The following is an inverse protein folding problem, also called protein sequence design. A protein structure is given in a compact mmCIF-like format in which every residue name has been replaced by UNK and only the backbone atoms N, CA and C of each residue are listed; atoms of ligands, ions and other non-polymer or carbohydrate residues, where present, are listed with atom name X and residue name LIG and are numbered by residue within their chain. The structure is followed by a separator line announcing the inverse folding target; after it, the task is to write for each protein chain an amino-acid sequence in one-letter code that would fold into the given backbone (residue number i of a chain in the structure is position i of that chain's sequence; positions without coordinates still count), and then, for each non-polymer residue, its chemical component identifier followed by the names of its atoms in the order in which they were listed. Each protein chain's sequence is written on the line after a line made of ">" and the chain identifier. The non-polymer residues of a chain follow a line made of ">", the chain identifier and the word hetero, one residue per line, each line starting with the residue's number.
data_IF_787880586911
#
_entry.id   IF_787880586911
#
_cell.length_a   1.000
_cell.length_b   1.000
_cell.length_c   1.000
_cell.angle_alpha   90.00
_cell.angle_beta   90.00
_cell.angle_gamma   90.00
#
_symmetry.space_group_name_H-M   'P 1'
#
loop_
_entity.id
_entity.type
_entity.pdbx_description
1 polymer ?
#
# COMPACT_ATOMS: atom_id res chain seq x y z
N UNK A 1 53.73 -2.04 34.64
CA UNK A 1 54.17 -2.93 35.63
C UNK A 1 53.30 -4.11 35.61
N UNK A 2 53.28 -5.20 35.29
CA UNK A 2 52.33 -6.39 35.18
C UNK A 2 51.68 -6.61 33.80
N UNK A 3 52.09 -7.74 33.00
CA UNK A 3 52.21 -8.89 32.83
C UNK A 3 51.81 -9.68 33.90
N UNK A 4 51.57 -10.59 32.06
CA UNK A 4 50.88 -12.04 32.40
C UNK A 4 49.17 -12.99 31.38
N UNK A 5 48.91 -13.01 30.63
CA UNK A 5 49.95 -14.44 30.08
C UNK A 5 48.82 -15.93 30.38
N UNK A 6 48.76 -16.35 28.82
CA UNK A 6 47.71 -17.55 29.34
C UNK A 6 47.31 -18.19 27.96
N UNK A 7 48.20 -18.37 27.52
CA UNK A 7 48.09 -19.43 26.22
C UNK A 7 47.16 -20.73 26.50
N UNK A 8 46.24 -21.64 26.49
CA UNK A 8 45.55 -22.55 26.06
C UNK A 8 45.50 -23.35 24.94
N UNK A 9 46.17 -24.11 24.32
CA UNK A 9 45.99 -25.18 22.75
C UNK A 9 44.95 -26.30 23.67
N UNK A 10 44.37 -27.11 22.75
CA UNK A 10 44.11 -27.93 22.81
C UNK A 10 42.76 -28.79 21.44
N UNK A 11 43.55 -29.04 20.38
CA UNK A 11 43.59 -30.10 19.76
C UNK A 11 42.46 -30.97 19.86
N UNK A 12 42.11 -31.84 18.55
CA UNK A 12 41.52 -32.71 18.27
C UNK A 12 40.53 -33.62 18.55
N UNK A 13 39.67 -34.19 17.98
CA UNK A 13 39.34 -35.47 17.80
C UNK A 13 38.22 -35.48 16.55
N UNK A 14 39.00 -36.07 15.28
CA UNK A 14 38.13 -36.68 14.34
C UNK A 14 37.49 -37.90 14.56
N UNK A 15 36.19 -38.26 14.00
CA UNK A 15 35.78 -39.59 13.83
C UNK A 15 34.33 -39.50 12.81
N UNK A 16 34.29 -40.41 12.31
CA UNK A 16 34.06 -40.71 11.10
C UNK A 16 32.33 -40.74 10.61
N UNK A 17 31.91 -40.67 9.46
CA UNK A 17 30.57 -41.41 9.23
C UNK A 17 30.11 -42.67 9.14
N UNK A 18 29.20 -43.53 8.96
CA UNK A 18 29.04 -44.10 8.06
C UNK A 18 27.64 -43.95 7.57
N UNK A 19 28.21 -43.91 5.71
CA UNK A 19 27.02 -44.13 4.74
C UNK A 19 25.96 -45.45 5.09
N UNK A 20 24.71 -45.49 4.87
CA UNK A 20 23.81 -46.50 4.63
C UNK A 20 23.21 -45.89 3.19
N UNK A 21 23.38 -47.13 2.13
CA UNK A 21 22.42 -47.34 1.03
C UNK A 21 21.36 -47.77 1.57
N UNK A 22 20.55 -47.95 0.88
CA UNK A 22 19.05 -48.44 1.00
C UNK A 22 17.88 -48.39 -0.75
N UNK A 23 18.16 -48.46 -1.33
CA UNK A 23 17.21 -49.59 -2.65
C UNK A 23 16.48 -49.08 -2.75
N UNK A 24 15.58 -48.91 -3.83
CA UNK A 24 14.43 -49.24 -4.66
C UNK A 24 13.08 -49.58 -4.20
N UNK A 25 12.54 -48.89 -4.57
CA UNK A 25 10.86 -49.52 -4.93
C UNK A 25 10.26 -48.78 -5.96
N UNK A 26 9.88 -49.07 -7.61
CA UNK A 26 8.89 -49.03 -8.57
C UNK A 26 7.66 -49.14 -8.43
N UNK A 27 6.82 -48.66 -8.29
CA UNK A 27 5.48 -49.10 -8.19
C UNK A 27 4.34 -47.88 -8.69
N UNK A 28 4.54 -48.40 -9.93
CA UNK A 28 3.36 -48.13 -11.10
C UNK A 28 1.97 -47.11 -10.77
N UNK A 29 1.73 -46.41 -11.66
CA UNK A 29 0.42 -45.80 -11.86
C UNK A 29 -0.70 -45.64 -11.66
N UNK A 30 -1.25 -44.65 -11.21
CA UNK A 30 -2.57 -44.29 -11.16
C UNK A 30 -2.93 -43.42 -11.72
N UNK A 31 -3.45 -43.29 -13.01
CA UNK A 31 -3.95 -42.24 -13.48
C UNK A 31 -5.43 -41.06 -13.03
N UNK A 32 -5.03 -39.86 -13.73
CA UNK A 32 -6.26 -38.82 -13.50
C UNK A 32 -7.08 -38.57 -12.42
N UNK A 33 -6.92 -36.99 -12.28
CA UNK A 33 -7.36 -36.16 -11.17
C UNK A 33 -7.20 -34.67 -11.75
N UNK A 34 -7.49 -34.36 -12.52
CA UNK A 34 -7.93 -33.10 -13.12
C UNK A 34 -8.47 -32.49 -12.01
N UNK A 35 -7.71 -31.77 -11.05
CA UNK A 35 -8.56 -31.01 -9.79
C UNK A 35 -7.50 -29.85 -10.53
N UNK A 36 -8.50 -29.22 -11.57
CA UNK A 36 -8.87 -27.49 -11.51
C UNK A 36 -9.09 -26.94 -10.31
N UNK A 37 -8.22 -26.48 -9.49
CA UNK A 37 -7.86 -25.84 -8.66
C UNK A 37 -7.70 -24.94 -8.79
N UNK A 38 -8.92 -23.81 -9.75
CA UNK A 38 -8.76 -22.58 -9.44
C UNK A 38 -8.59 -21.80 -8.44
N UNK A 39 -6.95 -21.44 -8.42
CA UNK A 39 -6.36 -20.90 -8.07
C UNK A 39 -7.26 -19.21 -8.01
N UNK A 40 -8.55 -18.78 -7.47
CA UNK A 40 -9.12 -17.48 -6.95
C UNK A 40 -7.67 -16.97 -6.20
N UNK A 41 -6.72 -16.51 -6.99
CA UNK A 41 -6.06 -15.19 -6.83
C UNK A 41 -7.17 -14.01 -6.27
N UNK A 42 -7.19 -14.28 -4.95
CA UNK A 42 -8.38 -12.90 -4.43
C UNK A 42 -7.14 -11.49 -4.93
N UNK A 43 -7.54 -11.44 -6.30
CA UNK A 43 -7.07 -10.29 -6.42
C UNK A 43 -7.11 -9.36 -6.01
N UNK A 44 -6.84 -8.33 -4.79
CA UNK A 44 -7.13 -7.64 -3.76
C UNK A 44 -7.77 -6.18 -4.27
N UNK A 45 -8.58 -5.33 -3.70
CA UNK A 45 -9.17 -4.45 -5.04
C UNK A 45 -8.25 -3.53 -4.79
N UNK A 46 -7.51 -2.61 -5.51
CA UNK A 46 -6.80 -1.69 -5.94
C UNK A 46 -7.25 -0.49 -6.39
N UNK A 47 -6.03 0.92 -5.64
CA UNK A 47 -7.01 2.44 -5.90
C UNK A 47 -5.88 2.77 -6.56
N UNK A 48 -6.83 3.53 -7.35
CA UNK A 48 -5.40 4.55 -8.01
C UNK A 48 -6.01 5.92 -7.78
N UNK A 49 -5.24 6.47 -7.24
CA UNK A 49 -5.66 8.17 -6.62
C UNK A 49 -5.24 8.83 -8.07
N UNK A 50 -6.12 10.19 -8.42
CA UNK A 50 -5.92 10.81 -9.99
C UNK A 50 -6.50 12.00 -9.30
N UNK A 51 -5.89 13.22 -10.54
CA UNK A 51 -6.15 14.61 -10.39
C UNK A 51 -7.50 14.55 -11.46
N UNK A 52 -8.56 15.44 -11.60
CA UNK A 52 -9.43 15.83 -12.45
C UNK A 52 -9.86 17.48 -12.19
N UNK A 53 -10.38 18.12 -13.43
CA UNK A 53 -10.83 19.75 -13.41
C UNK A 53 -12.13 18.98 -12.34
N UNK A 54 -12.77 18.08 -13.22
CA UNK A 54 -14.04 18.15 -12.77
C UNK A 54 -14.72 16.31 -12.50
N UNK A 55 -15.20 15.77 -12.03
CA UNK A 55 -16.39 14.64 -11.91
C UNK A 55 -16.90 14.52 -13.62
N UNK A 56 -16.96 14.93 -14.40
CA UNK A 56 -16.78 14.38 -15.02
C UNK A 56 -15.74 14.44 -16.44
N UNK A 57 -14.68 14.55 -16.13
CA UNK A 57 -13.19 14.43 -16.74
C UNK A 57 -13.04 13.29 -16.07
N UNK A 58 -13.08 13.22 -14.60
CA UNK A 58 -12.62 11.70 -13.62
C UNK A 58 -13.43 10.47 -14.18
N UNK A 59 -14.71 10.54 -14.72
CA UNK A 59 -15.59 9.59 -15.27
C UNK A 59 -14.93 9.22 -16.41
N UNK A 60 -14.54 9.76 -17.20
CA UNK A 60 -13.87 9.08 -18.65
C UNK A 60 -12.68 8.36 -18.55
N UNK A 61 -11.80 8.85 -17.20
CA UNK A 61 -10.29 8.30 -16.97
C UNK A 61 -10.21 6.41 -17.08
N UNK A 62 -11.45 5.72 -16.51
CA UNK A 62 -11.38 4.56 -16.80
C UNK A 62 -11.49 3.94 -18.25
N UNK A 63 -11.98 4.56 -18.93
CA UNK A 63 -12.89 4.27 -19.97
C UNK A 63 -11.84 4.38 -21.39
N UNK A 64 -10.73 5.53 -21.13
CA UNK A 64 -9.77 5.37 -21.68
C UNK A 64 -8.48 4.60 -21.28
N UNK A 65 -8.36 3.93 -20.34
CA UNK A 65 -7.32 2.94 -20.01
C UNK A 65 -7.89 1.84 -20.43
N UNK A 66 -6.38 1.49 -21.09
CA UNK A 66 -6.21 -0.06 -21.04
C UNK A 66 -5.72 -0.31 -19.79
N UNK A 67 -6.14 -1.82 -19.51
CA UNK A 67 -5.60 -2.53 -18.92
C UNK A 67 -4.16 -2.59 -18.36
N UNK A 68 -3.17 -2.39 -19.37
CA UNK A 68 -1.97 -2.42 -19.08
C UNK A 68 -1.61 -1.02 -18.64
N UNK A 69 -2.28 0.14 -19.60
CA UNK A 69 -2.26 1.51 -18.91
C UNK A 69 -2.82 1.99 -17.45
N UNK A 70 -3.43 0.97 -16.54
CA UNK A 70 -3.89 1.48 -15.29
C UNK A 70 -3.17 1.86 -14.18
N UNK A 71 -1.65 2.11 -14.87
CA UNK A 71 -0.34 2.74 -14.16
C UNK A 71 -0.12 4.26 -14.76
N UNK A 72 -0.49 4.34 -15.85
CA UNK A 72 -0.53 5.29 -16.58
C UNK A 72 -0.42 6.91 -16.30
N UNK A 73 0.14 8.22 -16.48
CA UNK A 73 -0.61 9.32 -16.15
C UNK A 73 -1.35 9.66 -17.19
N UNK A 74 -2.69 9.77 -17.00
CA UNK A 74 -3.63 10.12 -18.13
C UNK A 74 -3.70 11.48 -18.12
N UNK A 75 -3.19 11.99 -16.90
CA UNK A 75 -3.72 13.73 -17.10
C UNK A 75 -2.51 14.69 -16.47
N UNK A 76 -1.24 13.95 -16.52
CA UNK A 76 -0.22 14.62 -16.55
C UNK A 76 0.36 14.98 -15.21
N UNK A 77 -0.55 14.36 -14.76
CA UNK A 77 -0.19 14.44 -13.05
C UNK A 77 0.60 13.58 -11.87
N UNK A 78 1.11 12.09 -12.84
CA UNK A 78 1.44 11.22 -11.54
C UNK A 78 0.57 10.59 -10.58
N UNK A 79 -0.13 9.33 -11.30
CA UNK A 79 -1.62 8.68 -9.88
C UNK A 79 -0.51 8.06 -9.43
N UNK A 80 -1.60 8.12 -7.64
CA UNK A 80 -0.67 7.31 -6.40
C UNK A 80 -1.63 5.82 -6.75
N UNK A 81 -0.64 5.21 -6.69
CA UNK A 81 -1.53 3.37 -6.91
C UNK A 81 -1.52 2.91 -5.03
N UNK A 82 -2.02 2.43 -4.51
CA UNK A 82 -1.62 1.88 -3.23
C UNK A 82 -2.50 0.62 -2.65
N UNK A 83 -2.59 0.26 -1.87
CA UNK A 83 -3.86 -1.16 -1.54
C UNK A 83 -4.67 -0.30 -0.23
N UNK A 84 -4.32 0.87 -0.01
CA UNK A 84 -4.95 1.35 1.63
C UNK A 84 -6.66 1.99 0.59
N UNK A 85 -7.41 2.06 1.19
CA UNK A 85 -8.88 3.03 0.59
C UNK A 85 -8.65 4.25 1.21
N UNK A 86 -9.75 4.87 -0.07
CA UNK A 86 -9.50 6.30 0.34
C UNK A 86 -10.45 6.80 1.80
N UNK A 87 -10.98 5.78 2.36
CA UNK A 87 -11.72 6.31 3.85
C UNK A 87 -10.63 6.35 4.68
N UNK A 88 -9.59 5.50 4.32
CA UNK A 88 -8.07 5.23 5.07
C UNK A 88 -7.34 6.27 4.96
N UNK A 89 -7.17 6.72 4.30
CA UNK A 89 -6.03 8.04 3.34
C UNK A 89 -6.38 9.04 4.66
N UNK A 90 -8.24 9.39 4.40
CA UNK A 90 -8.89 10.62 4.81
C UNK A 90 -8.75 10.72 6.25
N UNK A 91 -8.79 9.38 6.88
CA UNK A 91 -8.76 8.99 8.18
C UNK A 91 -7.41 9.38 8.65
N UNK A 92 -6.42 8.55 8.00
CA UNK A 92 -5.38 9.08 8.36
C UNK A 92 -4.84 10.88 8.11
N UNK A 93 -5.01 11.73 7.18
CA UNK A 93 -4.62 13.16 7.37
C UNK A 93 -5.34 13.48 8.40
N UNK A 94 -6.60 13.55 8.10
CA UNK A 94 -7.90 14.42 9.38
C UNK A 94 -7.46 13.96 10.85
N UNK A 95 -6.81 12.59 11.21
CA UNK A 95 -6.82 12.13 12.32
C UNK A 95 -5.47 13.07 12.80
N UNK A 96 -4.60 12.33 12.15
CA UNK A 96 -2.89 12.19 12.37
C UNK A 96 -2.19 14.07 12.24
N UNK A 97 -2.69 14.37 11.10
CA UNK A 97 -2.56 16.01 10.91
C UNK A 97 -3.29 17.08 11.62
N UNK A 98 -4.68 16.95 11.27
CA UNK A 98 -5.95 17.95 11.50
C UNK A 98 -6.13 17.57 13.80
N UNK A 99 -5.60 16.58 14.20
CA UNK A 99 -6.33 16.21 15.13
C UNK A 99 -8.13 15.66 15.12
N UNK A 100 -8.36 15.67 14.19
CA UNK A 100 -9.74 15.64 13.85
C UNK A 100 -10.31 13.73 14.58
N UNK A 101 -11.14 13.81 15.16
CA UNK A 101 -11.82 12.08 15.59
C UNK A 101 -12.50 11.58 14.51
N UNK A 102 -12.26 10.65 14.11
CA UNK A 102 -12.69 9.67 12.88
C UNK A 102 -13.81 9.75 12.36
N UNK A 103 -14.91 9.94 13.31
CA UNK A 103 -16.63 10.66 13.19
C UNK A 103 -16.58 11.17 12.22
N UNK A 104 -15.55 12.10 12.56
CA UNK A 104 -15.88 13.26 11.49
C UNK A 104 -14.85 13.12 9.85
N UNK A 105 -14.74 12.01 9.73
CA UNK A 105 -14.12 12.27 8.37
C UNK A 105 -15.36 12.23 7.12
N UNK A 106 -15.22 13.22 6.37
CA UNK A 106 -16.34 13.32 5.21
C UNK A 106 -16.90 12.06 4.57
N UNK A 107 -18.08 11.76 4.29
CA UNK A 107 -18.57 10.50 3.47
C UNK A 107 -17.85 11.43 1.58
N UNK A 108 -17.11 10.22 1.14
CA UNK A 108 -16.58 10.15 -0.39
C UNK A 108 -17.73 10.65 -0.77
N UNK A 109 -17.56 11.23 -2.33
CA UNK A 109 -18.39 11.40 -3.17
C UNK A 109 -18.77 10.22 -4.27
N UNK A 110 -19.75 9.65 -4.45
CA UNK A 110 -19.69 8.38 -5.59
C UNK A 110 -19.96 9.38 -6.99
N UNK A 111 -18.86 9.33 -7.94
CA UNK A 111 -18.70 9.60 -9.00
C UNK A 111 -19.42 8.64 -10.41
N UNK A 112 -18.71 7.92 -10.24
CA UNK A 112 -18.83 6.39 -11.01
C UNK A 112 -19.11 5.33 -10.33
N UNK A 113 -20.17 4.44 -10.76
CA UNK A 113 -20.36 3.04 -9.95
C UNK A 113 -20.45 2.56 -11.64
N UNK A 114 -19.56 1.04 -11.70
CA UNK A 114 -19.85 0.27 -12.82
C UNK A 114 -19.48 -0.80 -12.33
N UNK A 115 -19.49 -2.28 -12.68
CA UNK A 115 -19.89 -3.82 -12.24
C UNK A 115 -18.36 -3.71 -12.18
N UNK A 116 -17.15 -3.22 -12.98
CA UNK A 116 -16.08 -3.79 -12.91
C UNK A 116 -14.88 -2.46 -12.04
N UNK A 117 -15.79 -1.70 -11.92
CA UNK A 117 -14.99 -0.39 -10.99
C UNK A 117 -15.95 0.70 -10.32
N UNK A 118 -15.17 1.49 -9.53
CA UNK A 118 -16.26 3.17 -8.92
C UNK A 118 -15.42 4.04 -9.00
N UNK A 119 -15.63 4.96 -9.63
CA UNK A 119 -15.27 6.26 -9.61
C UNK A 119 -15.36 7.28 -8.07
N UNK A 120 -14.45 7.22 -7.11
CA UNK A 120 -14.89 8.24 -5.94
C UNK A 120 -14.01 9.63 -5.69
N UNK A 121 -15.06 10.82 -5.48
CA UNK A 121 -14.46 11.77 -5.17
C UNK A 121 -14.08 11.89 -3.79
N UNK A 122 -12.86 12.51 -3.38
CA UNK A 122 -12.19 12.85 -2.16
C UNK A 122 -12.58 14.64 -1.62
N UNK A 123 -12.86 14.67 -0.63
CA UNK A 123 -13.28 16.08 -0.03
C UNK A 123 -11.68 16.68 -0.46
N UNK A 124 -11.60 18.08 -0.60
CA UNK A 124 -10.73 18.81 -0.20
C UNK A 124 -9.95 19.09 0.95
N UNK A 125 -10.81 18.74 2.04
CA UNK A 125 -10.27 18.90 3.70
C UNK A 125 -9.51 17.62 3.64
N UNK A 126 -9.24 16.62 3.03
CA UNK A 126 -7.95 15.44 2.87
C UNK A 126 -6.70 15.84 2.03
N UNK A 127 -7.11 16.44 1.44
CA UNK A 127 -5.81 17.24 0.43
C UNK A 127 -5.18 18.23 1.15
N UNK A 128 -5.91 19.55 1.07
CA UNK A 128 -5.91 20.63 1.36
C UNK A 128 -4.79 20.39 2.65
N UNK A 129 -4.43 20.10 4.04
CA UNK A 129 -4.21 20.02 4.95
C UNK A 129 -2.73 19.63 5.18
N UNK A 130 -2.43 18.92 3.84
CA UNK A 130 -1.23 18.11 3.75
C UNK A 130 0.04 19.39 2.65
N UNK A 131 -0.83 20.36 1.95
CA UNK A 131 0.09 21.34 1.43
C UNK A 131 0.94 22.10 2.27
N UNK A 132 1.23 22.40 3.51
CA UNK A 132 1.69 23.54 4.37
C UNK A 132 2.25 22.90 5.72
N UNK A 133 2.37 21.46 5.39
CA UNK A 133 2.98 20.71 6.60
C UNK A 133 4.39 20.55 6.75
N UNK A 134 4.86 20.86 8.02
CA UNK A 134 6.40 20.27 7.79
C UNK A 134 6.64 19.06 8.23
N UNK A 135 7.65 18.48 7.54
CA UNK A 135 8.14 16.82 8.31
C UNK A 135 7.91 16.48 9.41
N UNK A 136 8.16 17.34 10.35
CA UNK A 136 8.04 16.99 11.79
C UNK A 136 6.60 16.34 12.24
N UNK A 137 5.28 17.36 11.42
CA UNK A 137 4.26 17.18 11.54
C UNK A 137 3.43 16.23 10.63
N UNK A 138 4.23 15.63 9.96
CA UNK A 138 4.11 14.01 9.17
C UNK A 138 4.98 13.03 9.61
N UNK A 139 6.13 13.38 10.68
CA UNK A 139 6.42 12.46 11.39
C UNK A 139 5.39 11.87 12.77
N UNK A 140 5.07 13.22 13.38
CA UNK A 140 3.93 12.93 13.97
C UNK A 140 2.64 12.26 14.02
N UNK A 141 2.06 12.07 12.81
CA UNK A 141 1.21 11.81 12.65
C UNK A 141 1.38 10.47 12.22
N UNK A 142 2.44 10.31 11.40
CA UNK A 142 2.76 8.74 10.99
C UNK A 142 2.82 8.08 12.48
N UNK A 143 3.55 8.40 13.58
CA UNK A 143 3.80 7.79 14.80
C UNK A 143 1.97 7.79 15.44
N UNK A 144 1.36 8.94 15.38
CA UNK A 144 -0.56 8.74 16.17
C UNK A 144 -0.52 7.59 15.27
N UNK A 145 -0.74 7.15 13.97
CA UNK A 145 -1.17 6.93 13.42
C UNK A 145 -1.50 5.10 13.55
N UNK A 146 0.06 4.72 13.25
CA UNK A 146 0.75 3.80 13.86
C UNK A 146 0.33 2.68 15.44
N UNK A 147 -0.04 4.35 16.17
CA UNK A 147 -0.40 3.57 17.34
C UNK A 147 -1.83 3.19 17.86
N UNK A 148 -2.47 3.55 16.77
CA UNK A 148 -3.63 3.49 16.52
C UNK A 148 -4.19 1.53 16.54
N UNK A 149 -5.16 1.21 17.57
CA UNK A 149 -5.38 0.20 17.02
C UNK A 149 -6.82 0.23 15.96
N UNK A 150 -6.62 -1.51 15.57
CA UNK A 150 -7.59 -2.01 14.73
C UNK A 150 -8.52 -0.87 13.59
N UNK A 151 -7.00 -0.23 12.93
CA UNK A 151 -7.27 0.50 11.23
C UNK A 151 -7.06 -0.07 10.39
N UNK A 152 -7.34 0.12 9.58
CA UNK A 152 -6.92 -0.21 8.37
C UNK A 152 -5.63 0.57 7.66
N UNK A 153 -4.65 0.02 7.02
CA UNK A 153 -3.90 0.69 6.74
C UNK A 153 -2.44 0.33 7.28
N UNK A 154 -1.40 0.33 6.24
CA UNK A 154 0.00 0.29 7.31
C UNK A 154 0.01 0.58 8.70
N UNK A 155 0.59 -0.35 9.92
CA UNK A 155 0.79 -0.25 10.67
C UNK A 155 2.12 0.03 11.45
N UNK A 156 3.13 0.27 10.64
CA UNK A 156 4.57 0.56 10.46
C UNK A 156 4.34 1.81 10.44
N UNK A 157 4.79 3.36 11.20
CA UNK A 157 5.00 4.31 11.51
C UNK A 157 6.18 4.98 10.01
N UNK A 158 6.85 4.02 9.31
CA UNK A 158 7.96 4.11 8.53
C UNK A 158 6.83 4.41 7.11
N UNK A 159 6.21 3.13 6.98
CA UNK A 159 5.05 3.18 6.09
C UNK A 159 4.30 4.26 6.01
N UNK A 160 3.46 4.62 6.87
CA UNK A 160 3.10 5.34 7.23
C UNK A 160 3.47 7.01 6.95
N UNK A 161 4.85 7.14 7.44
CA UNK A 161 5.41 8.56 6.92
C UNK A 161 5.65 8.46 5.27
N UNK A 162 6.12 7.32 4.50
CA UNK A 162 6.22 7.85 3.41
C UNK A 162 4.86 7.54 2.64
N UNK A 163 4.06 6.94 3.15
CA UNK A 163 3.07 7.26 1.98
C UNK A 163 2.02 8.74 2.34
N UNK A 164 2.45 9.45 3.67
CA UNK A 164 1.88 10.54 3.93
C UNK A 164 3.04 11.78 2.58
N UNK A 165 3.93 11.51 2.75
CA UNK A 165 4.69 11.83 1.91
C UNK A 165 4.40 12.10 0.24
N UNK A 166 4.47 10.64 -0.17
CA UNK A 166 3.61 10.85 -1.53
C UNK A 166 2.40 11.20 -1.31
N UNK A 167 1.46 11.26 -0.35
CA UNK A 167 0.10 11.82 -0.54
C UNK A 167 0.06 13.46 -0.40
N UNK A 168 1.75 13.92 0.27
CA UNK A 168 1.65 15.90 0.47
C UNK A 168 1.97 15.87 -0.86
N UNK A 169 3.33 15.66 -2.04
CA UNK A 169 3.59 15.80 -3.28
C UNK A 169 2.16 15.18 -4.16
N UNK A 170 1.32 14.58 -4.09
CA UNK A 170 -0.03 14.36 -4.48
C UNK A 170 -0.65 15.82 -4.50
N UNK A 171 -1.11 15.75 -3.07
CA UNK A 171 -1.84 17.07 -2.71
C UNK A 171 -1.35 18.58 -3.62
N UNK A 172 -0.05 18.79 -3.08
CA UNK A 172 1.02 20.04 -4.25
C UNK A 172 0.44 19.70 -5.77
N UNK A 173 0.74 18.58 -6.31
CA UNK A 173 0.07 18.83 -7.97
C UNK A 173 -1.16 19.20 -8.31
N UNK A 174 -1.95 18.37 -7.28
CA UNK A 174 -3.27 18.83 -7.40
C UNK A 174 -3.76 19.95 -7.62
N UNK A 175 -3.45 20.81 -6.13
CA UNK A 175 -3.58 22.36 -6.59
C UNK A 175 -2.68 23.21 -7.82
N UNK A 176 -1.60 23.28 -7.88
CA UNK A 176 -0.97 23.42 -9.25
C UNK A 176 -1.46 23.12 -10.45
N UNK A 177 -2.05 22.11 -10.29
CA UNK A 177 -2.87 22.03 -11.64
C UNK A 177 -4.86 22.50 -11.64
N UNK A 178 -4.57 22.62 -10.28
CA UNK A 178 -6.12 23.18 -10.29
C UNK A 178 -7.05 21.92 -10.14
N UNK A 179 -6.85 20.75 -10.17
CA UNK A 179 -7.67 19.61 -9.75
C UNK A 179 -8.10 19.35 -8.18
N UNK A 180 -8.98 18.35 -8.66
CA UNK A 180 -9.96 17.95 -7.44
C UNK A 180 -9.36 16.28 -7.45
N UNK A 181 -9.15 15.63 -6.18
CA UNK A 181 -8.61 13.91 -5.75
C UNK A 181 -10.24 13.31 -6.33
N UNK A 182 -9.43 12.39 -7.29
CA UNK A 182 -10.35 11.46 -7.04
C UNK A 182 -9.67 10.11 -6.95
N UNK A 183 -10.25 8.56 -6.71
CA UNK A 183 -9.50 7.26 -6.40
C UNK A 183 -10.56 6.45 -7.80
N UNK A 184 -10.48 6.05 -8.45
CA UNK A 184 -10.53 4.66 -9.29
C UNK A 184 -10.20 3.46 -8.20
N UNK A 185 -11.60 2.65 -8.07
CA UNK A 185 -10.95 1.00 -7.29
C UNK A 185 -11.75 0.49 -8.06
N UNK A 186 -10.80 -0.56 -8.40
CA UNK A 186 -11.61 -1.86 -8.95
C UNK A 186 -10.83 -2.93 -8.23
N UNK A 187 -11.97 -4.23 -8.02
CA UNK A 187 -11.71 -5.58 -7.51
C UNK A 187 -10.13 -6.39 -8.15
#
# INVERSE_FOLDING_TARGET
>A
MYRGGGLGEGTDDLGPEPARRGKHRRGDAGANGEAMGGRNARMGVTYKYFGAPNGATAARVPISMRPEELGGDELGMGGLFTKIKPETIAAMVLMGIQGLPLNKVPPLELVVLHPDYAVVKLPMTVVDPLRDVGEESVGAAAFIWSTVPDRGGPRDAFNVYRLLHEWQDFSLRLHEAGHQPYCLVWP
#
